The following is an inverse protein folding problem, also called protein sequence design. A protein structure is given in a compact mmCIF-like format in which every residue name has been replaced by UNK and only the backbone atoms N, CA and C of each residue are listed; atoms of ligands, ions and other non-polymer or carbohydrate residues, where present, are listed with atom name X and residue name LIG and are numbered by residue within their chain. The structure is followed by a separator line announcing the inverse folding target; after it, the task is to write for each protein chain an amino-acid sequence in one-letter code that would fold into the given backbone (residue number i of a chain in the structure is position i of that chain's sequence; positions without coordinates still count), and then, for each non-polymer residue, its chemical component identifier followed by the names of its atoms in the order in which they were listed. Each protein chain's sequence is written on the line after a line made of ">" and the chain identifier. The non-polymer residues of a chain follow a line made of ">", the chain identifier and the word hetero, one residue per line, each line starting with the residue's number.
data_IF_496418962340
#
_entry.id   IF_496418962340
#
_cell.length_a   1.000
_cell.length_b   1.000
_cell.length_c   1.000
_cell.angle_alpha   90.00
_cell.angle_beta   90.00
_cell.angle_gamma   90.00
#
_symmetry.space_group_name_H-M   'P 1'
#
loop_
_entity.id
_entity.type
_entity.pdbx_description
1 polymer ?
#
# COMPACT_ATOMS: atom_id res chain seq x y z
N UNK A 1 66.17 -27.45 -31.52
CA UNK A 1 65.55 -28.13 -30.76
C UNK A 1 64.48 -26.52 -29.59
N UNK A 2 63.56 -26.25 -29.76
CA UNK A 2 62.75 -25.44 -29.53
C UNK A 2 62.02 -25.89 -28.07
N UNK A 3 61.97 -25.14 -26.56
CA UNK A 3 61.79 -25.69 -25.32
C UNK A 3 60.63 -25.23 -25.11
N UNK A 4 59.09 -25.44 -25.37
CA UNK A 4 58.40 -25.08 -25.15
C UNK A 4 57.82 -24.96 -23.32
N UNK A 5 58.34 -23.67 -22.65
CA UNK A 5 57.76 -23.84 -21.65
C UNK A 5 56.58 -23.43 -21.06
N UNK A 6 56.07 -24.93 -20.60
CA UNK A 6 54.47 -25.32 -20.03
C UNK A 6 54.71 -24.31 -18.75
N UNK A 7 53.99 -22.86 -18.62
CA UNK A 7 53.85 -21.89 -17.60
C UNK A 7 52.94 -22.61 -16.80
N UNK A 8 53.25 -23.40 -15.96
CA UNK A 8 52.29 -24.08 -14.92
C UNK A 8 51.54 -23.23 -14.09
N UNK A 9 50.38 -22.94 -14.31
CA UNK A 9 49.60 -21.79 -13.76
C UNK A 9 49.71 -22.17 -12.24
N UNK A 10 49.43 -21.41 -11.55
CA UNK A 10 50.09 -21.33 -9.63
C UNK A 10 48.73 -21.91 -9.34
N UNK A 11 48.63 -22.88 -8.08
CA UNK A 11 46.96 -23.39 -8.39
C UNK A 11 46.56 -22.76 -6.95
N UNK A 12 46.98 -21.55 -6.70
CA UNK A 12 46.14 -20.34 -6.16
C UNK A 12 45.08 -19.72 -7.34
N UNK A 13 45.89 -19.51 -8.55
CA UNK A 13 44.83 -18.55 -9.32
C UNK A 13 44.07 -19.50 -9.60
N UNK A 14 43.72 -20.72 -10.05
CA UNK A 14 42.70 -21.66 -10.34
C UNK A 14 41.47 -21.88 -9.15
N UNK A 15 41.99 -22.20 -8.03
CA UNK A 15 40.95 -21.48 -6.81
C UNK A 15 40.31 -20.43 -6.52
N UNK A 16 41.08 -19.44 -6.78
CA UNK A 16 40.83 -17.91 -6.68
C UNK A 16 39.72 -17.71 -7.88
N UNK A 17 39.95 -18.24 -9.15
CA UNK A 17 38.82 -17.92 -10.06
C UNK A 17 37.69 -18.74 -9.88
N UNK A 18 37.99 -20.32 -9.26
CA UNK A 18 36.49 -21.03 -8.70
C UNK A 18 35.58 -20.25 -8.16
N UNK A 19 36.33 -19.49 -6.91
CA UNK A 19 35.68 -18.33 -6.23
C UNK A 19 35.11 -17.48 -6.64
N UNK A 20 35.80 -16.89 -7.90
CA UNK A 20 35.07 -15.71 -8.28
C UNK A 20 33.50 -15.95 -9.10
N UNK A 21 33.91 -17.04 -9.53
CA UNK A 21 32.37 -17.93 -10.23
C UNK A 21 31.39 -18.33 -9.57
N UNK A 22 31.72 -18.65 -8.74
CA UNK A 22 30.71 -19.01 -7.43
C UNK A 22 30.28 -17.81 -6.29
N UNK A 23 31.20 -16.54 -6.68
CA UNK A 23 30.33 -15.35 -6.27
C UNK A 23 29.74 -15.25 -7.18
N UNK A 24 30.03 -14.76 -8.51
CA UNK A 24 29.21 -14.40 -9.80
C UNK A 24 28.17 -15.08 -9.74
N UNK A 25 27.96 -16.07 -9.58
CA UNK A 25 26.67 -17.13 -9.58
C UNK A 25 25.97 -16.30 -8.31
N UNK A 26 25.93 -16.49 -7.42
CA UNK A 26 25.66 -15.96 -5.55
C UNK A 26 24.85 -14.65 -6.26
N UNK A 27 25.80 -13.81 -6.48
CA UNK A 27 25.21 -12.32 -6.99
C UNK A 27 23.89 -12.21 -8.30
N UNK A 28 24.35 -13.19 -9.32
CA UNK A 28 23.26 -13.19 -9.94
C UNK A 28 21.84 -14.28 -8.96
N UNK A 29 22.24 -14.76 -8.57
CA UNK A 29 20.71 -15.37 -7.78
C UNK A 29 20.28 -14.56 -6.77
N UNK A 30 20.82 -13.07 -5.84
CA UNK A 30 20.47 -12.54 -4.88
C UNK A 30 19.17 -11.05 -5.80
N UNK A 31 20.11 -11.38 -7.63
CA UNK A 31 19.38 -10.61 -8.20
C UNK A 31 18.35 -10.43 -8.88
N UNK A 32 18.09 -12.23 -8.70
CA UNK A 32 16.72 -12.94 -9.27
C UNK A 32 16.00 -12.69 -8.12
N UNK A 33 16.38 -13.12 -6.43
CA UNK A 33 15.63 -12.86 -5.83
C UNK A 33 14.88 -11.52 -5.60
N UNK A 34 15.92 -10.74 -5.36
CA UNK A 34 15.33 -9.11 -5.26
C UNK A 34 14.51 -8.80 -6.05
N UNK A 35 14.37 -9.57 -7.85
CA UNK A 35 12.97 -9.25 -8.51
C UNK A 35 12.10 -10.46 -8.39
N UNK A 36 12.10 -11.15 -7.38
CA UNK A 36 11.02 -12.02 -7.50
C UNK A 36 10.14 -11.52 -6.31
N UNK A 37 10.77 -10.91 -5.35
CA UNK A 37 10.31 -10.46 -3.64
C UNK A 37 9.48 -8.85 -4.19
N UNK A 38 10.07 -8.07 -5.38
CA UNK A 38 9.61 -7.22 -5.96
C UNK A 38 8.36 -7.44 -6.35
N UNK A 39 8.19 -8.40 -7.51
CA UNK A 39 6.99 -8.87 -8.20
C UNK A 39 6.23 -9.26 -7.50
N UNK A 40 6.26 -9.87 -6.81
CA UNK A 40 5.44 -10.68 -5.72
C UNK A 40 4.88 -9.08 -4.28
N UNK A 41 5.35 -8.15 -3.97
CA UNK A 41 5.01 -7.30 -3.53
C UNK A 41 4.20 -6.10 -4.32
N UNK A 42 4.73 -6.27 -5.66
CA UNK A 42 3.61 -5.38 -6.31
C UNK A 42 2.35 -6.02 -6.74
N UNK A 43 2.13 -6.95 -6.80
CA UNK A 43 1.14 -7.87 -7.25
C UNK A 43 0.46 -7.99 -5.85
N UNK A 44 0.67 -7.74 -4.49
CA UNK A 44 0.23 -7.63 -3.49
C UNK A 44 -0.44 -6.25 -3.47
N UNK A 45 0.12 -5.31 -3.62
CA UNK A 45 -0.47 -3.57 -3.57
C UNK A 45 -1.54 -3.59 -4.69
N UNK A 46 -1.04 -4.01 -5.66
CA UNK A 46 -2.34 -3.78 -7.15
C UNK A 46 -3.38 -4.68 -6.56
N UNK A 47 -3.16 -6.35 -6.00
CA UNK A 47 -4.51 -6.94 -5.19
C UNK A 47 -5.28 -6.37 -4.74
N UNK A 48 -4.44 -5.29 -3.20
CA UNK A 48 -5.37 -4.38 -2.52
C UNK A 48 -5.85 -3.38 -3.27
N UNK A 49 -5.12 -2.39 -4.15
CA UNK A 49 -6.06 -1.46 -4.74
C UNK A 49 -7.06 -1.87 -5.60
N UNK A 50 -7.13 -2.81 -6.00
CA UNK A 50 -7.90 -3.41 -6.98
C UNK A 50 -9.31 -4.02 -6.38
N UNK A 51 -9.37 -4.90 -4.73
CA UNK A 51 -10.18 -4.92 -4.10
C UNK A 51 -10.76 -3.37 -3.30
N UNK A 52 -10.47 -2.68 -3.09
CA UNK A 52 -11.00 -1.05 -2.89
C UNK A 52 -11.67 -1.02 -3.81
N UNK A 53 -10.93 -0.75 -5.55
CA UNK A 53 -11.91 -0.33 -6.13
C UNK A 53 -12.95 -0.95 -6.57
N UNK A 54 -13.24 -2.38 -6.44
CA UNK A 54 -13.95 -3.21 -6.06
C UNK A 54 -15.49 -2.97 -5.50
N UNK A 55 -14.72 -2.95 -4.12
CA UNK A 55 -15.83 -2.51 -3.16
C UNK A 55 -16.65 -0.84 -3.21
N UNK A 56 -15.71 0.05 -3.74
CA UNK A 56 -16.32 1.20 -4.10
C UNK A 56 -17.23 0.86 -5.24
N UNK A 57 -16.95 0.43 -6.15
CA UNK A 57 -18.23 -0.54 -7.68
C UNK A 57 -19.06 -0.64 -6.91
N UNK A 58 -19.47 -1.23 -5.67
CA UNK A 58 -20.54 -2.21 -5.30
C UNK A 58 -21.34 -1.00 -4.39
N UNK A 59 -20.98 0.31 -4.34
CA UNK A 59 -21.32 1.38 -3.80
C UNK A 59 -22.72 1.62 -4.16
N UNK A 60 -23.59 1.78 -3.84
CA UNK A 60 -25.40 1.96 -4.32
C UNK A 60 -25.36 3.85 -4.18
N UNK A 61 -24.93 4.11 -2.74
CA UNK A 61 -24.55 5.65 -2.48
C UNK A 61 -23.65 5.60 -1.53
N UNK A 62 -23.51 7.55 -1.79
CA UNK A 62 -21.94 7.60 -1.03
C UNK A 62 -22.14 9.23 -0.30
N UNK A 63 -21.47 9.43 0.87
CA UNK A 63 -21.27 10.64 0.81
C UNK A 63 -20.43 11.38 0.15
N UNK A 64 -20.97 12.44 -0.74
CA UNK A 64 -20.31 13.52 -1.54
C UNK A 64 -18.61 13.96 -0.59
N UNK A 65 -19.14 14.30 0.72
CA UNK A 65 -17.68 14.74 1.78
C UNK A 65 -17.12 14.05 2.12
N UNK A 66 -17.20 12.52 2.14
CA UNK A 66 -16.42 11.30 2.32
C UNK A 66 -15.55 10.88 1.14
N UNK A 67 -16.20 11.11 -0.13
CA UNK A 67 -15.27 11.24 -1.20
C UNK A 67 -14.52 11.95 -1.48
N UNK A 68 -14.62 13.44 -1.42
CA UNK A 68 -13.61 14.32 -1.59
C UNK A 68 -12.91 14.49 -0.72
N UNK A 69 -13.15 13.68 1.04
CA UNK A 69 -11.73 13.87 1.94
C UNK A 69 -10.80 12.69 1.41
N UNK A 70 -11.46 11.58 0.31
CA UNK A 70 -10.74 10.43 0.14
C UNK A 70 -9.79 10.75 -0.95
N UNK A 71 -10.73 11.55 -2.16
CA UNK A 71 -9.86 12.05 -3.29
C UNK A 71 -8.77 12.39 -3.09
N UNK A 72 -8.87 13.38 -2.01
CA UNK A 72 -8.02 14.71 -1.53
C UNK A 72 -6.70 14.20 -0.75
N UNK A 73 -6.64 12.59 0.08
CA UNK A 73 -5.25 11.96 0.22
C UNK A 73 -4.80 11.37 -0.73
N UNK A 74 -5.58 11.09 -1.73
CA UNK A 74 -4.73 10.75 -3.33
C UNK A 74 -4.27 11.62 -3.84
N UNK A 75 -4.94 12.70 -4.22
CA UNK A 75 -3.95 13.67 -4.68
C UNK A 75 -3.04 14.39 -3.86
N UNK A 76 -2.59 14.64 -2.40
CA UNK A 76 -1.35 15.16 -1.84
C UNK A 76 -0.82 14.05 -1.94
N UNK A 77 -0.77 13.11 -2.54
CA UNK A 77 0.45 12.10 -2.52
C UNK A 77 1.27 12.20 -2.87
N UNK A 78 2.56 12.68 -2.11
CA UNK A 78 3.53 13.03 -2.73
C UNK A 78 4.97 11.67 -2.63
N UNK A 79 4.93 11.20 -3.90
CA UNK A 79 6.03 9.98 -4.44
C UNK A 79 6.98 10.15 -5.60
N UNK A 80 7.89 10.02 -5.41
CA UNK A 80 8.84 10.34 -6.29
C UNK A 80 9.37 8.41 -7.19
N UNK A 81 8.62 8.59 -8.37
CA UNK A 81 8.18 6.72 -8.44
C UNK A 81 9.80 6.49 -9.49
N UNK A 82 10.86 7.56 -10.25
CA UNK A 82 11.67 7.05 -10.83
C UNK A 82 13.06 7.06 -10.42
N UNK A 83 12.36 7.74 -8.49
CA UNK A 83 13.93 7.07 -7.32
C UNK A 83 14.12 6.01 -6.83
N UNK A 84 12.67 4.73 -7.01
CA UNK A 84 12.78 3.88 -7.01
C UNK A 84 12.97 3.80 -5.16
N UNK A 85 12.27 4.84 -4.19
CA UNK A 85 12.43 5.00 -3.00
C UNK A 85 11.71 4.09 -2.10
N UNK A 86 12.16 3.20 -1.34
CA UNK A 86 11.72 2.84 -0.32
C UNK A 86 10.34 3.11 0.58
N UNK A 87 10.60 4.32 0.65
CA UNK A 87 9.84 4.68 1.90
C UNK A 87 9.07 5.69 0.87
N UNK A 88 8.61 5.93 -0.78
CA UNK A 88 7.40 6.20 -1.48
C UNK A 88 6.47 5.14 -1.44
N UNK A 89 7.13 3.93 -1.71
CA UNK A 89 6.53 1.97 -1.61
C UNK A 89 5.73 2.53 -0.23
N UNK A 90 6.35 2.50 0.82
CA UNK A 90 5.89 2.72 2.07
C UNK A 90 4.72 3.51 2.84
N UNK A 91 4.55 4.55 1.39
CA UNK A 91 3.72 6.17 1.42
C UNK A 91 2.70 5.34 1.09
N UNK A 92 2.51 4.24 -0.03
CA UNK A 92 1.72 3.54 -0.84
C UNK A 92 0.75 2.57 -0.38
N UNK A 93 1.58 1.65 0.34
CA UNK A 93 1.03 0.86 1.33
C UNK A 93 0.05 1.56 2.19
N UNK A 94 0.60 2.38 3.42
CA UNK A 94 -0.10 3.29 4.30
C UNK A 94 -0.95 4.00 3.25
N UNK A 95 -1.33 4.40 2.54
CA UNK A 95 -2.42 5.03 2.02
C UNK A 95 -3.27 4.03 1.46
N UNK A 96 -2.92 2.78 1.13
CA UNK A 96 -4.03 2.01 0.51
C UNK A 96 -4.72 1.12 2.34
N UNK A 97 -4.01 1.26 2.80
CA UNK A 97 -4.57 0.36 4.31
C UNK A 97 -5.51 2.02 4.98
N UNK A 98 -5.11 2.93 4.83
CA UNK A 98 -6.16 4.21 5.14
C UNK A 98 -7.48 4.22 4.17
N UNK A 99 -7.37 4.08 3.00
CA UNK A 99 -8.41 4.13 1.84
C UNK A 99 -8.97 2.98 1.92
N UNK A 100 -8.81 1.49 1.97
CA UNK A 100 -9.58 0.55 2.44
C UNK A 100 -9.91 0.78 3.32
N UNK A 101 -9.80 0.88 4.83
CA UNK A 101 -10.73 1.57 5.86
C UNK A 101 -12.00 2.47 5.36
N UNK A 102 -11.32 3.51 5.06
CA UNK A 102 -12.24 4.60 4.25
C UNK A 102 -13.40 4.08 3.59
N UNK A 103 -13.23 3.21 2.21
CA UNK A 103 -14.12 2.75 1.23
C UNK A 103 -15.14 1.99 2.25
N UNK A 104 -14.12 1.28 3.23
CA UNK A 104 -15.37 -0.02 4.26
C UNK A 104 -16.37 0.93 5.14
N UNK A 105 -16.02 1.88 5.87
CA UNK A 105 -16.61 2.85 6.00
C UNK A 105 -17.89 3.87 5.14
N UNK A 106 -17.42 4.25 3.89
CA UNK A 106 -18.15 4.92 3.06
C UNK A 106 -19.25 3.64 2.59
N UNK A 107 -19.04 2.41 2.53
CA UNK A 107 -19.98 1.31 1.72
C UNK A 107 -20.64 1.14 2.94
N UNK A 108 -20.83 0.57 3.58
CA UNK A 108 -21.23 0.13 5.05
C UNK A 108 -22.10 1.38 5.76
N UNK A 109 -21.32 2.65 5.91
CA UNK A 109 -22.39 3.97 6.02
C UNK A 109 -23.43 4.09 5.54
N UNK A 110 -23.73 3.39 3.95
CA UNK A 110 -24.83 4.15 3.22
C UNK A 110 -26.18 2.71 3.73
N UNK A 111 -25.76 1.64 4.60
CA UNK A 111 -26.99 0.79 4.73
C UNK A 111 -27.43 1.07 5.81
N UNK A 112 -27.21 2.07 6.73
CA UNK A 112 -28.13 3.19 7.52
C UNK A 112 -29.39 3.29 7.20
N UNK A 113 -30.36 3.01 7.31
CA UNK A 113 -31.85 4.08 6.80
C UNK A 113 -31.49 5.24 7.71
N UNK A 114 -32.37 6.03 6.63
CA UNK A 114 -32.19 7.31 7.52
C UNK A 114 -34.30 7.17 7.92
N UNK A 115 -34.06 6.05 8.93
CA UNK A 115 -35.82 6.48 9.56
C UNK A 115 -35.77 6.47 11.01
N UNK A 116 -35.70 7.48 11.65
CA UNK A 116 -36.00 7.88 12.98
C UNK A 116 -36.71 9.71 13.09
N UNK A 117 -38.17 9.20 12.53
CA UNK A 117 -38.73 10.62 12.47
C UNK A 117 -39.28 10.76 14.04
N UNK A 118 -39.11 11.42 14.63
CA UNK A 118 -39.90 11.83 15.83
C UNK A 118 -39.69 13.61 16.03
N UNK A 119 -40.51 14.54 15.39
CA UNK A 119 -40.92 15.75 16.02
C UNK A 119 -41.67 16.17 16.93
N UNK A 120 -41.14 17.28 17.92
CA UNK A 120 -42.02 17.56 18.63
C UNK A 120 -43.01 16.92 19.43
N UNK A 121 -42.27 17.59 20.70
CA UNK A 121 -43.63 18.00 22.11
C UNK A 121 -42.63 18.90 22.88
N UNK A 122 -43.51 20.36 22.43
CA UNK A 122 -44.08 21.74 22.98
C UNK A 122 -42.90 21.91 24.61
N UNK A 123 -42.19 22.65 24.58
CA UNK A 123 -42.10 22.88 26.28
C UNK A 123 -43.31 23.42 26.46
N UNK A 124 -43.64 23.53 27.86
CA UNK A 124 -45.02 24.24 28.59
C UNK A 124 -44.34 23.48 29.99
N UNK A 125 -44.18 24.09 30.93
CA UNK A 125 -43.87 23.74 32.17
C UNK A 125 -44.03 25.03 33.17
N UNK A 126 -44.69 25.76 32.70
CA UNK A 126 -45.66 26.86 33.98
C UNK A 126 -45.29 26.62 35.02
N UNK A 127 -44.47 26.95 36.50
CA UNK A 127 -44.53 26.59 37.41
C UNK A 127 -44.57 28.21 37.96
N UNK A 128 -45.66 28.88 38.81
CA UNK A 128 -45.89 28.87 39.92
C UNK A 128 -45.56 29.35 40.87
N UNK A 129 -46.08 30.71 41.21
CA UNK A 129 -46.00 31.40 43.23
C UNK A 129 -44.50 31.78 43.57
N UNK A 130 -44.25 32.71 43.69
CA UNK A 130 -43.99 33.75 45.26
C UNK A 130 -45.06 34.83 44.75
N UNK A 131 -46.41 34.94 45.65
CA UNK A 131 -46.44 35.30 47.25
C UNK A 131 -45.20 36.30 47.51
N UNK A 132 -45.58 37.70 47.40
CA UNK A 132 -46.58 38.46 48.60
C UNK A 132 -45.89 38.04 49.92
#
# INVERSE_FOLDING_TARGET
>A
MSSKSKVQAEPGSQVVFEALKSLQIEIRRIRSLAKEIAAAYVSKLEAQAEQIAGRLGEATAVDAGAVAIILRKIRDLNVKPHKGRRKDLRKLEDLLVVLGMAVDQLVDGAEKPADAPASGKSKNKKRRKSRA
#
